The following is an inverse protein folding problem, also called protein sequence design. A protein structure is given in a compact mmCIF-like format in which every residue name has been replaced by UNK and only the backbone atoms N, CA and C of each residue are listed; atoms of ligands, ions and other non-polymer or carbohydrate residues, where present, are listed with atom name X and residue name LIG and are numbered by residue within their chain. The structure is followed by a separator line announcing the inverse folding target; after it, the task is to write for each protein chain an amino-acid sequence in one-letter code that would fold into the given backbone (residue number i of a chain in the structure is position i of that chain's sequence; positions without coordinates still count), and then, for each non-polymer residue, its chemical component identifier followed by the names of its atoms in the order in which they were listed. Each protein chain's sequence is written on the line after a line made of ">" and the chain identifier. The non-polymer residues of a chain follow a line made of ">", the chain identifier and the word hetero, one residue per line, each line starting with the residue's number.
data_IF_178175332198
#
_entry.id   IF_178175332198
#
_cell.length_a   1.000
_cell.length_b   1.000
_cell.length_c   1.000
_cell.angle_alpha   90.00
_cell.angle_beta   90.00
_cell.angle_gamma   90.00
#
_symmetry.space_group_name_H-M   'P 1'
#
loop_
_entity.id
_entity.type
_entity.pdbx_description
1 polymer ?
#
# COMPACT_ATOMS: atom_id res chain seq x y z
N UNK A 1 27.40 7.55 15.39
CA UNK A 1 27.78 8.69 15.08
C UNK A 1 26.51 9.52 14.46
N UNK A 2 25.65 10.10 14.95
CA UNK A 2 24.67 10.07 14.04
C UNK A 2 25.13 12.02 13.52
N UNK A 3 25.30 12.23 12.05
CA UNK A 3 25.44 12.88 11.04
C UNK A 3 23.84 13.54 11.49
N UNK A 4 23.45 15.12 11.54
CA UNK A 4 22.48 15.58 11.62
C UNK A 4 22.06 16.78 10.25
N UNK A 5 21.60 16.35 9.77
CA UNK A 5 21.41 17.06 8.38
C UNK A 5 20.23 18.36 8.53
N UNK A 6 20.68 19.75 8.80
CA UNK A 6 20.07 20.63 8.78
C UNK A 6 19.13 21.14 7.02
N UNK A 7 18.40 21.08 6.99
CA UNK A 7 17.88 21.95 6.08
C UNK A 7 16.95 22.77 5.86
N UNK A 8 16.25 23.92 5.10
CA UNK A 8 15.92 24.85 5.26
C UNK A 8 14.19 25.10 5.06
N UNK A 9 13.53 25.81 5.46
CA UNK A 9 12.20 26.17 5.60
C UNK A 9 11.97 27.01 4.89
N UNK A 10 11.45 26.62 3.73
CA UNK A 10 10.80 27.62 2.78
C UNK A 10 9.16 27.54 3.09
N UNK A 11 8.58 28.71 3.46
CA UNK A 11 7.30 28.76 3.35
C UNK A 11 6.77 29.50 2.22
N UNK A 12 5.89 29.11 1.47
CA UNK A 12 5.18 29.81 0.79
C UNK A 12 4.06 29.89 0.65
N UNK A 13 2.92 30.02 1.28
CA UNK A 13 1.42 30.22 1.19
C UNK A 13 0.98 31.34 0.15
N UNK A 14 0.31 30.71 -0.46
CA UNK A 14 -0.88 31.29 -1.04
C UNK A 14 -2.04 31.55 -1.20
N UNK A 15 -2.69 32.69 -0.33
CA UNK A 15 -4.28 32.79 -0.08
C UNK A 15 -5.01 32.84 -1.24
N UNK A 16 -6.01 32.46 -1.76
CA UNK A 16 -6.92 32.54 -2.85
C UNK A 16 -8.45 32.71 -1.86
N UNK A 17 -8.72 33.74 -1.43
CA UNK A 17 -10.34 34.12 -1.29
C UNK A 17 -11.34 34.25 -2.63
N UNK A 18 -12.28 33.81 -2.82
CA UNK A 18 -13.29 33.99 -3.55
C UNK A 18 -14.41 33.79 -2.75
N UNK A 19 -15.49 35.36 -3.18
CA UNK A 19 -16.46 35.05 -2.03
C UNK A 19 -17.96 34.79 -2.55
N UNK A 20 -18.91 34.70 -1.82
CA UNK A 20 -20.48 34.33 -1.85
C UNK A 20 -21.12 35.55 -3.08
N UNK A 21 -21.89 34.59 -3.63
CA UNK A 21 -22.96 35.25 -4.35
C UNK A 21 -24.30 34.49 -3.66
N UNK A 22 -25.53 34.98 -3.45
CA UNK A 22 -26.51 34.18 -3.18
C UNK A 22 -27.82 34.63 -4.31
N UNK A 23 -29.20 34.07 -4.47
CA UNK A 23 -29.89 34.62 -5.04
C UNK A 23 -30.90 33.90 -6.03
N UNK A 24 -31.72 33.16 -6.19
CA UNK A 24 -33.00 33.25 -5.50
C UNK A 24 -34.00 32.24 -5.70
N UNK A 25 -35.26 31.69 -4.40
CA UNK A 25 -35.54 30.77 -4.91
C UNK A 25 -37.19 30.68 -5.82
N UNK A 26 -37.25 29.74 -6.35
CA UNK A 26 -38.89 29.74 -6.55
C UNK A 26 -39.13 28.38 -6.03
N UNK A 27 -40.80 28.44 -5.63
CA UNK A 27 -41.66 27.92 -4.74
C UNK A 27 -42.42 26.83 -6.10
N UNK A 28 -43.56 26.16 -5.15
CA UNK A 28 -44.52 26.00 -5.85
C UNK A 28 -44.93 24.56 -6.22
N UNK A 29 -45.78 23.71 -5.94
CA UNK A 29 -46.24 23.18 -4.11
C UNK A 29 -46.53 22.10 -3.67
N UNK A 30 -47.17 21.58 -2.80
CA UNK A 30 -47.77 20.66 -2.01
C UNK A 30 -48.45 19.88 -2.80
N UNK A 31 -48.35 18.16 -1.85
CA UNK A 31 -49.48 17.22 -2.16
C UNK A 31 -49.09 16.29 -0.57
N UNK A 32 -50.04 16.99 0.73
CA UNK A 32 -50.14 16.55 1.58
C UNK A 32 -51.08 15.18 1.89
N UNK A 33 -51.05 14.54 3.19
CA UNK A 33 -51.44 13.62 3.40
C UNK A 33 -51.90 12.04 3.34
N UNK A 34 -51.42 10.81 3.38
CA UNK A 34 -51.61 10.99 5.18
C UNK A 34 -50.89 9.88 5.93
N UNK A 35 -50.17 10.05 7.28
CA UNK A 35 -49.69 8.75 8.11
C UNK A 35 -50.75 8.63 9.25
N UNK A 36 -50.90 7.39 9.93
CA UNK A 36 -50.33 7.63 11.20
C UNK A 36 -49.66 6.19 11.80
N UNK A 37 -48.78 7.05 12.28
CA UNK A 37 -47.88 6.24 13.91
C UNK A 37 -47.79 5.30 14.28
N UNK A 38 -47.33 4.24 14.66
CA UNK A 38 -47.01 3.95 15.99
C UNK A 38 -45.49 3.34 15.77
N UNK A 39 -44.54 3.84 16.95
CA UNK A 39 -43.83 3.41 17.52
C UNK A 39 -42.72 2.20 17.01
N UNK A 40 -41.01 3.33 16.88
CA UNK A 40 -39.83 3.19 17.24
C UNK A 40 -39.33 2.11 18.55
N UNK A 41 -38.28 1.19 18.61
CA UNK A 41 -37.42 1.15 18.83
C UNK A 41 -36.68 0.07 18.52
N UNK A 42 -35.41 0.15 17.14
CA UNK A 42 -34.08 0.30 17.79
C UNK A 42 -33.35 0.98 16.60
N UNK A 43 -32.95 2.42 17.19
CA UNK A 43 -32.12 3.06 15.88
C UNK A 43 -30.72 3.06 16.33
N UNK A 44 -29.64 2.53 15.76
CA UNK A 44 -28.19 3.08 15.21
C UNK A 44 -27.37 2.06 15.96
N UNK A 45 -26.46 0.58 15.28
CA UNK A 45 -25.35 0.90 15.57
C UNK A 45 -24.67 0.82 13.90
N UNK A 46 -23.50 1.67 13.60
CA UNK A 46 -22.47 1.45 12.43
C UNK A 46 -22.80 1.60 11.17
N UNK A 47 -23.17 2.34 10.71
CA UNK A 47 -22.41 3.35 9.32
C UNK A 47 -21.15 3.80 9.98
N UNK A 48 -19.98 2.84 9.86
CA UNK A 48 -18.91 3.23 9.83
C UNK A 48 -17.86 3.94 8.86
N UNK A 49 -18.66 5.24 8.66
CA UNK A 49 -17.28 6.20 7.88
C UNK A 49 -16.40 6.38 8.42
N UNK A 50 -15.49 5.62 7.44
CA UNK A 50 -13.82 5.34 7.92
C UNK A 50 -13.42 6.52 7.06
N UNK A 51 -13.63 7.97 7.42
CA UNK A 51 -12.63 9.26 7.93
C UNK A 51 -12.06 8.35 8.08
N UNK A 52 -10.75 7.49 8.09
CA UNK A 52 -9.21 7.53 8.76
C UNK A 52 -8.40 8.61 7.92
N UNK A 53 -8.30 9.60 8.60
CA UNK A 53 -7.06 10.56 8.24
C UNK A 53 -5.69 9.33 7.54
N UNK A 54 -5.46 9.79 6.72
CA UNK A 54 -4.40 9.56 5.96
C UNK A 54 -2.98 9.73 7.23
N UNK A 55 -2.63 9.04 8.02
CA UNK A 55 -1.03 9.20 8.26
C UNK A 55 -0.50 9.07 7.75
N UNK A 56 0.04 10.26 7.35
CA UNK A 56 1.33 10.35 6.40
C UNK A 56 2.36 10.08 6.75
N UNK A 57 2.34 8.17 6.28
CA UNK A 57 3.82 7.63 6.61
C UNK A 57 4.92 8.54 6.46
N UNK A 58 5.50 8.92 7.47
CA UNK A 58 7.37 9.40 7.07
C UNK A 58 7.37 8.42 6.84
N UNK A 59 8.25 8.13 5.39
CA UNK A 59 8.62 7.30 5.12
C UNK A 59 10.83 7.07 5.33
N UNK A 60 10.82 8.17 5.91
CA UNK A 60 12.09 8.57 6.43
C UNK A 60 12.37 8.27 8.26
N UNK A 61 11.28 7.88 8.54
CA UNK A 61 10.93 7.07 10.24
C UNK A 61 10.19 5.95 10.11
N UNK A 62 10.05 5.64 9.05
CA UNK A 62 9.26 4.20 9.30
C UNK A 62 10.13 2.67 9.33
N UNK A 63 9.54 2.03 10.62
CA UNK A 63 10.05 0.84 11.58
C UNK A 63 9.39 -0.13 10.70
N UNK A 64 9.79 -1.57 10.35
CA UNK A 64 9.65 -2.72 10.19
C UNK A 64 9.40 -3.15 11.28
N UNK A 65 9.53 -2.87 12.66
CA UNK A 65 9.44 -3.82 13.50
C UNK A 65 7.63 -3.25 14.55
N UNK A 66 7.13 -2.33 13.88
CA UNK A 66 5.86 -1.26 14.00
C UNK A 66 4.83 -2.36 13.43
N UNK A 67 5.29 -3.14 12.35
CA UNK A 67 4.25 -3.91 12.09
C UNK A 67 4.01 -5.08 12.42
N UNK A 68 2.38 -5.76 12.41
CA UNK A 68 1.64 -6.94 13.28
C UNK A 68 2.05 -7.72 12.57
N UNK A 69 2.05 -9.08 13.18
CA UNK A 69 1.77 -10.11 12.25
C UNK A 69 3.24 -10.75 11.87
N UNK A 70 4.43 -10.34 12.11
CA UNK A 70 5.63 -10.65 10.87
C UNK A 70 5.94 -11.64 11.50
N UNK A 71 6.20 -12.24 12.38
CA UNK A 71 6.52 -13.57 12.71
C UNK A 71 7.08 -14.80 11.86
N UNK A 72 6.25 -14.63 10.25
CA UNK A 72 6.07 -15.92 9.70
C UNK A 72 7.34 -15.12 8.88
N UNK A 73 7.78 -13.99 8.78
CA UNK A 73 8.66 -13.48 8.12
C UNK A 73 10.19 -13.70 8.33
N UNK A 74 11.24 -13.86 7.71
CA UNK A 74 12.77 -14.04 8.05
C UNK A 74 13.28 -12.55 9.09
N UNK A 75 14.40 -12.35 9.40
CA UNK A 75 14.72 -11.29 10.40
C UNK A 75 15.01 -9.65 9.37
N UNK A 76 14.92 -10.15 8.00
CA UNK A 76 15.04 -9.27 6.63
C UNK A 76 14.04 -9.21 5.78
N UNK A 77 13.03 -9.82 5.31
CA UNK A 77 12.25 -10.00 5.08
C UNK A 77 11.22 -9.02 4.54
N UNK A 78 11.30 -8.22 5.31
CA UNK A 78 10.15 -6.86 5.26
C UNK A 78 10.97 -5.93 4.65
N UNK A 79 11.96 -5.78 5.27
CA UNK A 79 12.70 -4.70 4.60
C UNK A 79 12.92 -4.63 3.03
N UNK A 80 13.21 -6.29 2.64
CA UNK A 80 13.48 -6.92 1.23
C UNK A 80 12.07 -6.36 0.76
N UNK A 81 11.09 -6.47 1.25
CA UNK A 81 9.81 -6.08 0.44
C UNK A 81 9.68 -4.76 0.20
N UNK A 82 10.10 -3.97 1.39
CA UNK A 82 9.36 -2.64 1.37
C UNK A 82 10.41 -1.83 0.94
N UNK A 83 11.94 -1.62 1.26
CA UNK A 83 12.83 -0.87 0.77
C UNK A 83 14.35 -1.52 -0.54
N UNK A 84 13.91 -2.93 -0.94
CA UNK A 84 14.64 -3.95 -1.29
C UNK A 84 16.11 -3.39 -1.14
N UNK A 85 17.28 -4.29 -1.78
CA UNK A 85 18.49 -4.16 -1.32
C UNK A 85 19.37 -4.66 -2.27
N UNK A 86 20.60 -4.30 -2.22
CA UNK A 86 21.53 -4.59 -3.01
C UNK A 86 22.37 -6.05 -2.28
N UNK A 87 22.14 -7.29 -2.91
CA UNK A 87 22.49 -8.92 -2.19
C UNK A 87 23.93 -8.56 -2.33
N UNK A 88 25.11 -9.26 -1.92
CA UNK A 88 26.29 -9.89 -1.89
C UNK A 88 27.41 -9.92 -2.58
N UNK A 89 26.50 -10.26 -4.16
CA UNK A 89 27.30 -9.86 -5.65
C UNK A 89 26.57 -8.23 -6.31
N UNK A 90 26.46 -7.55 -5.61
CA UNK A 90 26.22 -6.22 -6.37
C UNK A 90 25.19 -6.13 -6.48
N UNK A 91 23.93 -6.75 -6.97
CA UNK A 91 23.01 -7.07 -7.47
C UNK A 91 21.57 -6.26 -7.01
N UNK A 92 20.89 -5.80 -7.31
CA UNK A 92 19.41 -5.21 -6.49
C UNK A 92 18.69 -6.05 -6.95
N UNK A 93 18.07 -6.00 -5.61
CA UNK A 93 16.91 -7.18 -5.16
C UNK A 93 15.58 -6.70 -4.62
N UNK A 94 14.42 -6.97 -4.79
CA UNK A 94 13.33 -6.64 -3.58
C UNK A 94 12.36 -5.72 -4.29
N UNK A 95 11.84 -4.61 -3.26
CA UNK A 95 11.36 -3.42 -3.55
C UNK A 95 9.76 -4.05 -4.34
N UNK A 96 8.76 -4.07 -3.50
CA UNK A 96 7.51 -4.38 -3.93
C UNK A 96 6.64 -3.73 -3.34
N UNK A 97 6.71 -2.80 -3.12
CA UNK A 97 6.02 -1.45 -2.46
C UNK A 97 6.95 -0.30 -2.78
N UNK A 98 5.48 0.61 -3.22
CA UNK A 98 5.92 2.17 -3.93
C UNK A 98 6.07 2.94 -2.39
N UNK A 99 6.73 3.73 -1.81
CA UNK A 99 6.39 4.64 -0.95
C UNK A 99 7.32 4.95 -0.16
N UNK A 100 8.17 4.06 0.49
CA UNK A 100 9.18 3.33 1.56
C UNK A 100 10.34 4.02 1.24
N UNK A 101 10.97 4.11 0.29
CA UNK A 101 12.44 3.88 0.06
C UNK A 101 12.36 4.65 -1.02
N UNK A 102 13.13 6.11 -0.36
CA UNK A 102 13.41 7.10 -1.25
C UNK A 102 14.58 6.73 -2.00
N UNK A 103 15.64 6.17 -1.45
CA UNK A 103 17.01 5.86 -2.33
C UNK A 103 16.47 4.91 -3.63
N UNK A 104 15.48 4.63 -3.80
CA UNK A 104 14.92 3.71 -4.90
C UNK A 104 14.26 4.35 -5.79
N UNK A 105 14.50 4.46 -6.79
CA UNK A 105 14.33 4.70 -7.98
C UNK A 105 13.18 4.37 -9.39
N UNK A 106 12.21 4.50 -9.37
CA UNK A 106 11.37 3.64 -10.45
C UNK A 106 11.67 4.19 -11.99
N UNK A 107 11.87 3.57 -12.89
CA UNK A 107 11.63 4.13 -14.24
C UNK A 107 10.65 3.91 -14.65
N UNK A 108 10.01 5.40 -14.92
CA UNK A 108 9.09 5.74 -15.19
C UNK A 108 8.70 5.28 -16.97
N UNK A 109 9.37 5.23 -17.55
CA UNK A 109 8.84 4.77 -18.96
C UNK A 109 8.50 3.01 -18.81
N UNK A 110 8.38 2.52 -18.02
CA UNK A 110 8.72 0.71 -17.85
C UNK A 110 7.58 0.56 -17.03
N UNK A 111 7.05 1.78 -16.44
CA UNK A 111 6.05 1.53 -15.93
C UNK A 111 4.55 0.73 -16.24
N UNK A 112 4.25 -0.11 -16.27
CA UNK A 112 2.71 -1.05 -16.74
C UNK A 112 1.67 -0.05 -16.31
N UNK A 113 0.59 -0.04 -16.96
CA UNK A 113 -0.82 0.19 -16.34
C UNK A 113 -1.36 -0.68 -15.08
N UNK A 114 -1.47 -0.24 -14.30
CA UNK A 114 -2.39 -1.04 -13.13
C UNK A 114 -3.31 -2.22 -13.69
N UNK A 115 -3.19 -3.47 -13.49
CA UNK A 115 -4.63 -4.57 -13.59
C UNK A 115 -5.63 -4.33 -12.73
N UNK A 116 -6.38 -5.04 -12.96
CA UNK A 116 -8.33 -5.14 -12.14
C UNK A 116 -7.85 -4.41 -10.85
N UNK A 117 -6.54 -5.03 -10.03
CA UNK A 117 -6.57 -4.89 -8.49
C UNK A 117 -5.26 -3.89 -8.18
N UNK A 118 -5.18 -2.77 -9.04
CA UNK A 118 -4.20 -1.99 -8.63
C UNK A 118 -2.78 -2.17 -8.45
N UNK A 119 -2.41 -3.67 -9.11
CA UNK A 119 -1.10 -4.53 -9.07
C UNK A 119 -0.51 -3.66 -10.43
N UNK A 120 0.81 -3.19 -10.44
CA UNK A 120 1.65 -3.06 -11.55
C UNK A 120 3.18 -3.64 -11.49
N UNK A 121 3.92 -3.29 -12.47
CA UNK A 121 5.32 -3.58 -12.44
C UNK A 121 6.06 -2.61 -13.13
N UNK A 122 7.39 -2.63 -12.73
CA UNK A 122 8.15 -1.23 -13.96
C UNK A 122 9.70 -1.94 -13.29
N UNK A 123 10.78 -1.32 -14.14
CA UNK A 123 12.13 -1.36 -13.38
C UNK A 123 12.43 -0.44 -12.79
N UNK A 124 13.60 -0.87 -11.76
CA UNK A 124 14.14 0.45 -11.04
C UNK A 124 15.74 0.20 -10.88
N UNK A 125 16.00 1.15 -9.68
CA UNK A 125 17.19 1.27 -9.38
C UNK A 125 17.57 1.46 -7.80
N UNK A 126 18.29 0.74 -7.47
CA UNK A 126 18.83 0.61 -5.98
C UNK A 126 19.92 1.29 -5.82
N UNK A 127 20.17 2.47 -5.13
CA UNK A 127 21.92 3.20 -5.18
C UNK A 127 22.31 3.13 -6.87
N UNK A 128 21.37 3.92 -7.90
CA UNK A 128 22.00 3.66 -9.21
C UNK A 128 22.52 2.04 -9.91
N UNK A 129 21.85 1.17 -9.22
CA UNK A 129 22.46 -0.49 -9.70
C UNK A 129 21.04 -0.77 -10.33
N UNK A 130 20.52 -0.96 -11.49
CA UNK A 130 19.52 -1.72 -11.87
C UNK A 130 18.84 -2.97 -11.99
N UNK A 131 17.92 -2.90 -10.89
CA UNK A 131 17.01 -4.43 -10.87
C UNK A 131 17.45 -5.24 -12.29
N UNK A 132 17.95 -6.31 -12.57
CA UNK A 132 17.62 -7.04 -13.96
C UNK A 132 16.51 -7.52 -14.15
N UNK A 133 15.37 -8.31 -13.44
CA UNK A 133 14.22 -8.20 -13.32
C UNK A 133 13.15 -6.99 -13.03
N UNK A 134 12.01 -7.43 -13.85
CA UNK A 134 10.83 -6.09 -13.33
C UNK A 134 10.72 -6.58 -11.93
N UNK A 135 9.95 -5.55 -11.24
CA UNK A 135 9.59 -5.54 -9.85
C UNK A 135 7.79 -5.28 -9.93
N UNK A 136 7.21 -6.55 -9.45
CA UNK A 136 6.04 -5.73 -9.39
C UNK A 136 5.64 -5.55 -7.83
N UNK A 137 4.44 -4.66 -7.80
CA UNK A 137 4.13 -3.62 -6.90
C UNK A 137 2.87 -3.88 -6.08
N UNK A 138 2.61 -4.09 -4.91
CA UNK A 138 1.65 -3.77 -4.10
C UNK A 138 0.51 -2.72 -4.79
N UNK A 139 -0.77 -2.92 -4.42
CA UNK A 139 -1.15 -1.61 -4.97
C UNK A 139 -0.72 -0.15 -4.17
N UNK A 140 -0.62 0.85 -4.89
CA UNK A 140 -0.68 2.01 -4.10
C UNK A 140 -1.48 2.77 -3.08
N UNK A 141 -2.49 2.24 -2.97
CA UNK A 141 -3.27 2.58 -1.91
C UNK A 141 -3.52 2.10 -0.66
N UNK A 142 -2.39 0.91 -0.54
CA UNK A 142 -2.51 0.20 0.78
C UNK A 142 -1.26 0.60 1.67
N UNK A 143 -1.44 0.59 2.58
CA UNK A 143 -0.76 0.61 3.90
C UNK A 143 0.44 -0.44 4.18
N UNK A 144 1.54 -0.44 4.45
CA UNK A 144 2.65 -1.18 4.36
C UNK A 144 1.58 -2.63 5.89
N UNK A 145 1.08 -2.43 6.72
CA UNK A 145 0.02 -3.47 7.33
C UNK A 145 -0.80 -3.79 6.30
N UNK A 146 -1.89 -3.51 5.27
CA UNK A 146 -2.26 -4.15 4.57
C UNK A 146 -1.43 -5.04 3.54
N UNK A 147 -0.16 -4.78 2.94
CA UNK A 147 1.04 -5.61 2.73
C UNK A 147 0.79 -6.85 3.67
N UNK A 148 1.04 -6.53 4.30
CA UNK A 148 1.32 -7.53 5.22
C UNK A 148 0.55 -8.55 5.62
N UNK A 149 -0.79 -8.17 5.87
CA UNK A 149 -1.99 -8.83 6.17
C UNK A 149 -2.45 -9.77 4.89
N UNK A 150 -2.13 -8.69 3.69
CA UNK A 150 -2.61 -9.62 2.32
C UNK A 150 -1.48 -11.07 2.24
N UNK A 151 0.08 -10.82 2.41
CA UNK A 151 0.78 -11.31 2.52
C UNK A 151 1.13 -12.61 3.54
N UNK A 152 0.15 -12.38 5.06
CA UNK A 152 -0.52 -13.30 5.64
C UNK A 152 -1.63 -14.10 5.06
N UNK A 153 -2.75 -13.58 4.91
CA UNK A 153 -3.59 -14.34 4.34
C UNK A 153 -3.54 -15.45 2.97
N UNK A 154 -2.33 -14.96 2.19
CA UNK A 154 -1.89 -15.47 1.06
C UNK A 154 -1.04 -16.83 0.99
N UNK A 155 -0.37 -16.41 2.45
CA UNK A 155 0.71 -17.92 2.85
C UNK A 155 -0.02 -18.98 3.61
N UNK A 156 -1.44 -18.50 4.41
CA UNK A 156 -2.37 -19.70 4.78
C UNK A 156 -2.88 -20.63 3.76
N UNK A 157 -3.37 -19.77 2.65
CA UNK A 157 -3.96 -20.58 1.52
C UNK A 157 -2.84 -21.11 0.33
N UNK A 158 -1.72 -20.51 0.38
CA UNK A 158 -0.39 -21.07 -0.65
C UNK A 158 -0.54 -22.37 -0.87
N UNK A 159 -0.39 -22.62 -1.84
CA UNK A 159 0.21 -24.01 -2.94
C UNK A 159 1.79 -23.97 -3.12
N UNK A 160 2.84 -24.75 -3.13
CA UNK A 160 3.71 -25.14 -3.36
C UNK A 160 3.94 -25.32 -5.20
N UNK A 161 4.53 -24.60 -5.66
CA UNK A 161 4.57 -24.54 -6.82
C UNK A 161 6.13 -25.15 -7.40
N UNK A 162 7.23 -24.82 -6.83
CA UNK A 162 8.11 -25.50 -6.99
C UNK A 162 9.46 -25.05 -6.14
N UNK A 163 10.27 -25.60 -6.06
CA UNK A 163 11.71 -25.79 -5.28
C UNK A 163 11.42 -24.95 -3.56
N UNK A 164 11.59 -23.76 -3.84
CA UNK A 164 11.22 -22.87 -2.42
C UNK A 164 9.78 -21.69 -2.72
N UNK A 165 9.25 -21.95 -4.22
CA UNK A 165 8.32 -21.05 -4.10
C UNK A 165 6.64 -21.80 -4.34
N UNK A 166 5.85 -20.91 -3.80
CA UNK A 166 4.66 -20.99 -2.99
C UNK A 166 3.86 -19.70 -3.72
N UNK A 167 2.66 -19.93 -4.06
CA UNK A 167 1.51 -18.85 -4.72
C UNK A 167 0.80 -19.18 -3.77
N UNK A 168 -0.16 -18.24 -2.99
CA UNK A 168 -1.43 -18.20 -2.33
C UNK A 168 -1.84 -16.94 -3.21
N UNK A 169 -3.29 -16.39 -2.23
CA UNK A 169 -3.93 -15.18 -2.85
C UNK A 169 -4.81 -14.64 -1.93
N UNK A 170 -4.54 -13.30 -1.85
CA UNK A 170 -5.56 -12.56 -1.07
C UNK A 170 -6.23 -11.12 -1.93
N UNK A 171 -7.66 -10.56 -1.85
CA UNK A 171 -8.42 -9.89 -2.16
C UNK A 171 -8.04 -10.23 -4.00
N UNK A 172 -8.14 -11.36 -4.22
CA UNK A 172 -7.80 -11.56 -5.89
C UNK A 172 -7.20 -11.53 -6.29
N UNK A 173 -5.79 -11.17 -5.63
CA UNK A 173 -4.32 -10.71 -5.99
C UNK A 173 -3.70 -12.44 -5.70
N UNK A 174 -3.22 -12.54 -6.57
CA UNK A 174 -1.90 -13.42 -6.93
C UNK A 174 -0.98 -13.12 -6.38
N UNK A 175 -0.44 -13.73 -4.72
CA UNK A 175 0.66 -13.58 -4.16
C UNK A 175 2.37 -14.86 -4.29
N UNK A 176 2.89 -14.93 -4.88
CA UNK A 176 4.46 -14.98 -4.99
C UNK A 176 5.03 -15.08 -4.22
N UNK A 177 5.36 -16.13 -3.35
CA UNK A 177 6.58 -16.03 -1.49
C UNK A 177 7.64 -16.91 -2.41
N UNK A 178 8.65 -16.66 -1.54
CA UNK A 178 9.73 -17.77 -1.14
C UNK A 178 9.95 -17.75 0.01
N UNK A 179 9.79 -19.27 0.13
CA UNK A 179 9.75 -19.71 1.46
C UNK A 179 11.33 -20.38 2.05
N UNK A 180 11.50 -20.33 3.13
CA UNK A 180 12.86 -21.22 4.05
C UNK A 180 12.59 -22.68 3.51
N UNK A 181 13.22 -23.67 4.03
CA UNK A 181 13.00 -25.15 4.53
C UNK A 181 11.96 -25.20 6.07
N UNK A 182 12.25 -23.92 6.66
CA UNK A 182 11.41 -23.93 8.36
C UNK A 182 10.42 -23.32 7.81
N UNK A 183 9.47 -23.11 6.58
CA UNK A 183 8.17 -22.51 5.82
C UNK A 183 8.35 -20.57 6.68
N UNK A 184 9.50 -19.98 6.56
CA UNK A 184 9.62 -18.78 6.76
C UNK A 184 9.16 -17.70 5.31
N UNK A 185 8.95 -16.61 5.46
CA UNK A 185 8.70 -16.21 4.18
C UNK A 185 10.10 -15.23 4.01
N UNK A 186 10.74 -15.23 3.12
CA UNK A 186 12.43 -14.28 2.62
C UNK A 186 12.25 -13.68 1.60
N UNK A 187 10.92 -13.58 0.91
CA UNK A 187 10.17 -12.25 0.15
C UNK A 187 8.50 -12.67 -0.26
N UNK A 188 7.93 -12.06 -0.89
CA UNK A 188 6.51 -11.97 -1.03
C UNK A 188 6.42 -10.58 -2.19
N UNK A 189 5.50 -11.16 -3.07
CA UNK A 189 4.97 -10.24 -4.14
C UNK A 189 3.95 -10.12 -4.77
N UNK A 190 3.23 -9.55 -5.52
CA UNK A 190 1.81 -9.35 -6.48
C UNK A 190 2.59 -9.87 -7.78
N UNK A 191 1.90 -11.39 -8.69
CA UNK A 191 1.66 -11.62 -9.72
C UNK A 191 1.06 -10.13 -10.62
N UNK A 192 1.65 -9.33 -11.33
CA UNK A 192 0.98 -8.82 -12.24
C UNK A 192 0.09 -9.62 -13.51
N UNK A 193 -0.77 -9.14 -13.65
CA UNK A 193 -1.65 -9.79 -14.34
C UNK A 193 -2.26 -8.43 -15.60
N UNK A 194 -1.76 -9.32 -16.67
CA UNK A 194 -2.21 -8.26 -18.19
C UNK A 194 -3.25 -8.02 -18.38
#
# INVERSE_FOLDING_TARGET
>A
MKKIFKYWLITLITLLLVACGNHSNVAIPDHELNNPTVTTEESQKNARTSTQNQTEFNPETFDTDDLKRTHIFIKNGLEHIFFGSINREGKATGYHYEGLAPDVTIIESTRSKTDRHGVYRAKITIDGEPKKAYSSFFPQEWTPQEVVDAINEAYKNSEHVSGNIFEGESQGIKIQMYLTNDDKIISAFPIYER
#
